data_IF_649271732640
#
_entry.id   IF_649271732640
#
_cell.length_a   1.000
_cell.length_b   1.000
_cell.length_c   1.000
_cell.angle_alpha   90.00
_cell.angle_beta   90.00
_cell.angle_gamma   90.00
#
_symmetry.space_group_name_H-M   'P 1'
#
loop_
_entity.id
_entity.type
_entity.pdbx_description
1 polymer ?
#
# COMPACT_ATOMS: atom_id res chain seq x y z
N UNK A 1 64.96 32.46 0.92
CA UNK A 1 64.46 32.41 0.37
C UNK A 1 62.73 31.61 0.89
N UNK A 2 62.02 33.38 1.31
CA UNK A 2 60.38 32.70 1.54
C UNK A 2 59.79 32.00 0.34
N UNK A 3 59.14 31.08 0.50
CA UNK A 3 58.30 30.10 0.08
C UNK A 3 56.63 31.25 -0.30
N UNK A 4 55.57 31.78 -0.61
CA UNK A 4 54.71 32.22 -0.86
C UNK A 4 53.58 30.75 -0.55
N UNK A 5 52.84 31.51 0.11
CA UNK A 5 51.95 30.48 0.33
C UNK A 5 50.77 30.77 -0.28
N UNK A 6 49.85 29.93 -1.24
CA UNK A 6 48.94 30.26 -2.14
C UNK A 6 48.19 29.52 -1.87
N UNK A 7 47.19 30.65 -0.67
CA UNK A 7 46.13 30.45 0.05
C UNK A 7 44.66 31.42 -0.17
N UNK A 8 44.42 31.62 -1.59
CA UNK A 8 43.55 31.86 -2.18
C UNK A 8 42.29 30.45 -2.71
N UNK A 9 40.92 31.09 -2.23
CA UNK A 9 40.08 29.79 -2.33
C UNK A 9 39.99 29.22 -4.00
N UNK A 10 40.84 28.63 -4.40
CA UNK A 10 40.76 28.54 -5.98
C UNK A 10 39.89 27.14 -6.42
N UNK A 11 38.64 26.92 -5.77
CA UNK A 11 37.97 26.11 -5.99
C UNK A 11 36.38 26.29 -5.32
N UNK A 12 35.73 27.99 -5.91
CA UNK A 12 34.60 28.18 -5.98
C UNK A 12 33.90 27.55 -7.38
N UNK A 13 33.89 26.32 -8.02
CA UNK A 13 33.72 26.14 -8.94
C UNK A 13 31.88 25.74 -8.51
N UNK A 14 31.14 26.94 -8.56
CA UNK A 14 29.65 27.06 -8.96
C UNK A 14 29.03 25.55 -8.56
N UNK A 15 29.13 24.86 -7.57
CA UNK A 15 28.19 23.99 -6.87
C UNK A 15 26.89 24.48 -6.64
N UNK A 16 26.66 25.63 -6.14
CA UNK A 16 25.72 26.58 -5.47
C UNK A 16 24.39 26.80 -6.28
N UNK A 17 24.88 26.88 -7.65
CA UNK A 17 23.87 27.08 -8.91
C UNK A 17 23.13 26.59 -9.35
N UNK A 18 24.13 25.78 -10.35
CA UNK A 18 23.67 24.79 -11.36
C UNK A 18 23.09 23.57 -10.84
N UNK A 19 23.15 23.25 -9.55
CA UNK A 19 22.92 22.00 -8.89
C UNK A 19 21.58 21.98 -8.76
N UNK A 20 20.66 23.13 -7.72
CA UNK A 20 19.59 23.56 -7.65
C UNK A 20 18.83 23.66 -8.41
N UNK A 21 18.91 24.02 -9.98
CA UNK A 21 18.05 24.03 -11.42
C UNK A 21 17.87 22.48 -12.12
N UNK A 22 19.03 21.51 -11.91
CA UNK A 22 18.81 20.16 -11.77
C UNK A 22 18.57 19.43 -10.69
N UNK A 23 18.11 19.87 -9.54
CA UNK A 23 17.24 19.25 -8.43
C UNK A 23 16.09 19.69 -8.39
N UNK A 24 15.85 20.88 -9.36
CA UNK A 24 13.99 21.31 -9.42
C UNK A 24 13.34 20.75 -10.71
N UNK A 25 14.25 19.89 -11.52
CA UNK A 25 14.11 19.29 -12.80
C UNK A 25 13.77 18.02 -12.36
N UNK A 26 14.67 17.19 -11.41
CA UNK A 26 14.53 15.43 -10.72
C UNK A 26 13.38 16.03 -9.97
N UNK A 27 12.54 17.21 -8.69
CA UNK A 27 11.87 17.41 -8.36
C UNK A 27 10.32 16.92 -8.96
N UNK A 28 10.45 17.48 -10.01
CA UNK A 28 9.52 17.26 -11.11
C UNK A 28 9.11 16.45 -10.96
N UNK A 29 10.12 15.98 -11.96
CA UNK A 29 9.86 14.19 -12.30
C UNK A 29 9.70 13.00 -10.89
N UNK A 30 9.94 13.52 -9.93
CA UNK A 30 9.93 12.43 -8.37
C UNK A 30 8.70 12.37 -8.38
N UNK A 31 7.78 13.84 -8.43
CA UNK A 31 6.41 13.90 -8.33
C UNK A 31 5.41 13.17 -8.93
N UNK A 32 6.12 13.40 -10.20
CA UNK A 32 5.12 12.43 -11.48
C UNK A 32 5.16 11.06 -10.87
N UNK A 33 6.34 10.75 -10.30
CA UNK A 33 6.58 8.89 -10.21
C UNK A 33 6.08 8.68 -8.96
N UNK A 34 5.48 9.25 -7.82
CA UNK A 34 5.20 9.47 -6.48
C UNK A 34 3.52 8.99 -6.77
N UNK A 35 3.33 9.71 -7.78
CA UNK A 35 1.63 10.43 -7.95
C UNK A 35 1.30 9.15 -9.04
N UNK A 36 2.04 8.52 -9.59
CA UNK A 36 2.02 7.48 -10.24
C UNK A 36 1.67 6.00 -9.47
N UNK A 37 2.55 6.08 -8.49
CA UNK A 37 2.79 5.00 -7.40
C UNK A 37 1.65 4.72 -6.49
N UNK A 38 1.01 6.21 -6.22
CA UNK A 38 -0.23 6.57 -5.03
C UNK A 38 -1.56 5.32 -5.89
N UNK A 39 -1.29 5.57 -7.06
CA UNK A 39 -2.66 5.57 -7.89
C UNK A 39 -2.64 3.81 -8.16
N UNK A 40 -1.32 3.42 -8.58
CA UNK A 40 -1.27 2.01 -8.41
C UNK A 40 -1.46 1.07 -7.54
N UNK A 41 -1.23 1.37 -6.17
CA UNK A 41 -1.18 1.41 -4.75
C UNK A 41 -2.87 1.28 -3.87
N UNK A 42 -2.72 2.29 -4.41
CA UNK A 42 -4.74 2.56 -4.18
C UNK A 42 -5.57 1.37 -4.71
N UNK A 43 -5.19 0.85 -6.27
CA UNK A 43 -6.26 0.25 -7.05
C UNK A 43 -5.98 -0.93 -6.42
N UNK A 44 -4.25 -1.33 -6.41
CA UNK A 44 -3.95 -2.83 -5.92
C UNK A 44 -4.72 -3.50 -4.74
N UNK A 45 -5.21 -2.41 -3.60
CA UNK A 45 -5.32 -2.84 -2.13
C UNK A 45 -6.82 -3.28 -2.65
N UNK A 46 -7.42 -2.74 -3.46
CA UNK A 46 -9.00 -2.47 -3.31
C UNK A 46 -9.44 -4.25 -4.57
N UNK A 47 -8.54 -3.97 -5.50
CA UNK A 47 -8.86 -5.35 -6.44
C UNK A 47 -8.65 -6.81 -5.16
N UNK A 48 -7.45 -6.69 -4.73
CA UNK A 48 -7.62 -7.79 -3.78
C UNK A 48 -8.58 -8.07 -2.39
N UNK A 49 -8.77 -6.73 -2.26
CA UNK A 49 -10.14 -7.21 -0.99
C UNK A 49 -11.28 -7.33 -1.49
N UNK A 50 -11.25 -7.22 -3.20
CA UNK A 50 -13.00 -7.53 -3.06
C UNK A 50 -12.93 -9.38 -3.52
N UNK A 51 -12.03 -9.19 -4.54
CA UNK A 51 -11.71 -10.76 -4.57
C UNK A 51 -11.71 -11.69 -3.75
N UNK A 52 -11.06 -11.73 -2.56
CA UNK A 52 -10.92 -12.32 -1.51
C UNK A 52 -12.42 -11.99 -0.59
N UNK A 53 -12.73 -10.71 -0.04
CA UNK A 53 -14.01 -10.79 0.31
C UNK A 53 -15.43 -11.67 -0.38
N UNK A 54 -15.27 -11.00 -1.74
CA UNK A 54 -16.88 -12.27 -2.35
C UNK A 54 -16.89 -13.61 -2.07
N UNK A 55 -15.19 -14.17 -2.43
CA UNK A 55 -15.39 -15.38 -2.18
C UNK A 55 -15.40 -16.15 -0.14
N UNK A 56 -14.68 -15.17 0.36
CA UNK A 56 -14.85 -15.54 2.13
C UNK A 56 -16.53 -15.62 2.34
N UNK A 57 -17.55 -14.86 1.55
CA UNK A 57 -18.53 -14.39 2.50
C UNK A 57 -19.72 -15.23 1.45
N UNK A 58 -19.00 -15.95 0.56
CA UNK A 58 -20.29 -16.77 0.09
C UNK A 58 -19.81 -18.11 0.70
N UNK A 59 -18.17 -18.49 1.16
CA UNK A 59 -17.89 -19.55 2.28
C UNK A 59 -19.07 -19.72 3.36
N UNK A 60 -18.93 -18.34 4.26
CA UNK A 60 -19.61 -18.31 4.93
C UNK A 60 -20.74 -18.16 5.42
N UNK A 61 -21.37 -18.18 4.19
CA UNK A 61 -23.01 -17.77 3.89
C UNK A 61 -23.29 -19.65 4.07
N UNK A 62 -22.70 -20.28 3.09
CA UNK A 62 -23.15 -21.88 2.85
C UNK A 62 -22.52 -22.86 4.59
N UNK A 63 -21.65 -22.03 5.25
CA UNK A 63 -21.16 -22.94 6.45
C UNK A 63 -22.31 -22.39 7.28
N UNK A 64 -22.76 -21.16 7.58
CA UNK A 64 -23.82 -20.93 8.04
C UNK A 64 -25.59 -21.94 7.56
N UNK A 65 -25.66 -22.14 6.31
CA UNK A 65 -26.73 -23.21 6.15
C UNK A 65 -26.81 -24.39 6.60
N UNK A 66 -25.08 -24.81 6.13
CA UNK A 66 -24.94 -26.37 6.83
C UNK A 66 -25.29 -26.95 8.30
N UNK A 67 -24.68 -25.27 9.30
CA UNK A 67 -24.84 -25.03 10.88
C UNK A 67 -25.77 -25.54 11.20
N UNK A 68 -26.86 -24.53 10.31
CA UNK A 68 -28.39 -24.42 10.55
C UNK A 68 -29.46 -25.90 10.58
N UNK A 69 -29.18 -26.53 9.61
CA UNK A 69 -29.24 -28.00 9.17
C UNK A 69 -28.78 -28.97 10.24
N UNK A 70 -27.63 -29.24 10.62
CA UNK A 70 -27.05 -30.04 11.47
C UNK A 70 -27.21 -28.99 13.30
N UNK A 71 -27.87 -28.49 13.58
CA UNK A 71 -28.51 -27.87 14.93
C UNK A 71 -29.87 -28.55 14.93
N UNK A 72 -30.43 -28.91 13.68
CA UNK A 72 -32.41 -28.92 13.93
C UNK A 72 -32.30 -30.61 14.18
N UNK A 73 -31.36 -31.33 13.69
CA UNK A 73 -31.54 -32.36 14.65
C UNK A 73 -31.74 -32.76 16.41
N UNK A 74 -32.02 -32.08 17.15
CA UNK A 74 -31.32 -31.95 18.12
C UNK A 74 -33.02 -31.64 18.95
N UNK A 75 -34.24 -31.02 17.86
CA UNK A 75 -35.16 -30.77 18.70
C UNK A 75 -36.21 -31.70 18.48
N UNK A 76 -36.17 -32.21 19.48
CA UNK A 76 -36.82 -34.04 20.21
C UNK A 76 -38.28 -33.78 20.16
N UNK A 77 -38.96 -34.01 18.55
CA UNK A 77 -40.68 -34.05 18.94
C UNK A 77 -40.67 -34.22 20.57
N UNK A 78 -41.02 -33.90 21.69
CA UNK A 78 -41.50 -34.33 22.69
C UNK A 78 -43.21 -34.66 22.34
N UNK A 79 -43.32 -36.35 21.91
CA UNK A 79 -44.37 -37.39 22.18
C UNK A 79 -44.60 -36.70 23.57
N UNK A 80 -45.93 -36.17 23.62
CA UNK A 80 -46.66 -35.99 24.75
C UNK A 80 -47.69 -37.15 24.36
N UNK A 81 -47.84 -37.78 25.67
CA UNK A 81 -48.46 -39.31 25.85
C UNK A 81 -49.50 -38.85 26.62
N UNK A 82 -50.65 -38.64 26.45
CA UNK A 82 -52.07 -38.90 27.27
C UNK A 82 -53.46 -38.68 25.94
#
# INVERSE_FOLDING_TARGET
>A
MKLQTDDGPRYSLGIGSSSDDAVGSRRKFTRRFVEGIGKLAGNAKGDRREIIGKKTRGLVIRLSEVTEVYGNYGRRPTADSR
#
